data_IF_661794654884
#
_entry.id   IF_661794654884
#
_cell.length_a   1.000
_cell.length_b   1.000
_cell.length_c   1.000
_cell.angle_alpha   90.00
_cell.angle_beta   90.00
_cell.angle_gamma   90.00
#
_symmetry.space_group_name_H-M   'P 1'
#
loop_
_entity.id
_entity.type
_entity.pdbx_description
1 polymer ?
#
# COMPACT_ATOMS: atom_id res chain seq x y z
N UNK A 1 -15.04 3.17 0.34
CA UNK A 1 -16.54 3.07 -0.41
C UNK A 1 -17.91 2.96 1.17
N UNK A 2 -17.84 2.40 1.72
CA UNK A 2 -18.86 2.39 3.41
C UNK A 2 -19.31 3.76 3.47
N UNK A 3 -17.97 5.10 3.57
CA UNK A 3 -18.26 6.44 3.59
C UNK A 3 -19.18 6.74 2.70
N UNK A 4 -18.39 7.07 1.62
CA UNK A 4 -19.20 7.25 0.27
C UNK A 4 -20.74 7.34 0.49
N UNK A 5 -21.25 5.45 0.47
CA UNK A 5 -22.85 5.09 0.97
C UNK A 5 -23.34 6.04 1.86
N UNK A 6 -22.46 5.87 3.19
CA UNK A 6 -23.41 6.59 4.39
C UNK A 6 -23.70 8.45 3.15
N UNK A 7 -22.56 8.60 2.98
CA UNK A 7 -23.02 9.84 2.33
C UNK A 7 -23.84 10.28 1.47
N UNK A 8 -24.23 9.29 0.60
CA UNK A 8 -25.27 9.06 0.06
C UNK A 8 -26.77 9.38 0.14
N UNK A 9 -26.23 8.14 1.31
CA UNK A 9 -28.08 7.86 2.78
C UNK A 9 -28.28 9.31 2.81
N UNK A 10 -27.11 9.71 3.83
CA UNK A 10 -27.62 11.16 4.26
C UNK A 10 -27.89 12.17 3.43
N UNK A 11 -26.88 12.41 2.14
CA UNK A 11 -27.44 13.32 1.52
C UNK A 11 -29.33 13.14 1.28
N UNK A 12 -29.56 11.41 0.72
CA UNK A 12 -30.76 11.05 0.58
C UNK A 12 -32.04 12.00 1.54
N UNK A 13 -31.88 11.92 2.84
CA UNK A 13 -32.36 12.44 3.93
C UNK A 13 -32.61 13.63 4.14
N UNK A 14 -31.52 14.51 4.09
CA UNK A 14 -31.02 15.76 4.42
C UNK A 14 -30.97 16.77 3.32
N UNK A 15 -31.02 16.44 2.22
CA UNK A 15 -31.02 17.29 1.07
C UNK A 15 -29.79 18.43 1.48
N UNK A 16 -28.36 18.08 1.35
CA UNK A 16 -27.44 18.97 1.68
C UNK A 16 -27.25 20.01 0.64
N UNK A 17 -27.44 21.55 1.16
CA UNK A 17 -27.28 23.05 0.41
C UNK A 17 -25.79 22.53 -0.53
N UNK A 18 -26.16 23.15 -1.46
CA UNK A 18 -24.45 23.41 -2.42
C UNK A 18 -23.35 23.96 -1.91
N UNK A 19 -23.59 24.44 -0.88
CA UNK A 19 -22.45 24.72 0.10
C UNK A 19 -21.78 23.98 0.64
N UNK A 20 -22.85 22.92 1.01
CA UNK A 20 -21.61 21.73 2.30
C UNK A 20 -21.42 20.83 1.12
N UNK A 21 -21.92 20.34 -0.23
CA UNK A 21 -21.17 19.38 -1.29
C UNK A 21 -20.20 20.24 -2.07
N UNK A 22 -20.36 21.28 -2.14
CA UNK A 22 -18.59 22.13 -2.41
C UNK A 22 -17.75 21.82 -1.57
N UNK A 23 -18.24 22.27 -0.06
CA UNK A 23 -16.91 21.96 0.76
C UNK A 23 -16.71 20.32 1.01
N UNK A 24 -17.57 19.40 1.19
CA UNK A 24 -17.11 17.98 1.01
C UNK A 24 -16.04 17.79 -0.03
N UNK A 25 -16.71 17.97 -1.09
CA UNK A 25 -15.51 18.03 -2.49
C UNK A 25 -14.42 18.49 -2.56
N UNK A 26 -14.27 19.90 -1.80
CA UNK A 26 -13.01 20.13 -1.74
C UNK A 26 -11.88 19.19 -0.80
N UNK A 27 -12.71 19.56 0.50
CA UNK A 27 -12.32 18.44 1.42
C UNK A 27 -11.87 17.40 0.63
N UNK A 28 -12.35 16.47 0.20
CA UNK A 28 -11.79 14.91 -0.03
C UNK A 28 -10.79 15.14 -1.01
N UNK A 29 -10.86 16.01 -1.97
CA UNK A 29 -9.99 16.28 -3.05
C UNK A 29 -8.46 16.48 -2.35
N UNK A 30 -8.54 17.40 -1.81
CA UNK A 30 -7.16 17.89 -0.63
C UNK A 30 -6.61 17.11 -0.03
N UNK A 31 -7.51 16.24 0.84
CA UNK A 31 -7.12 15.06 1.33
C UNK A 31 -6.39 14.01 0.32
N UNK A 32 -6.64 13.79 -0.96
CA UNK A 32 -6.24 12.98 -1.69
C UNK A 32 -5.45 13.26 -1.87
N UNK A 33 -5.05 14.91 -2.37
CA UNK A 33 -3.67 15.37 -2.59
C UNK A 33 -2.78 15.27 -1.92
N UNK A 34 -2.98 15.27 -0.82
CA UNK A 34 -1.82 15.36 0.64
C UNK A 34 -1.40 13.79 -0.11
N UNK A 35 -2.21 12.41 0.41
CA UNK A 35 -2.17 11.77 0.51
C UNK A 35 -0.98 10.82 -0.63
N UNK A 36 -1.23 11.44 -1.95
CA UNK A 36 -1.15 11.29 -2.71
C UNK A 36 0.91 11.35 -3.07
N UNK A 37 0.81 12.77 -2.42
CA UNK A 37 2.21 13.39 -2.34
C UNK A 37 3.15 12.52 -1.21
N UNK A 38 2.49 12.51 -0.15
CA UNK A 38 3.01 11.80 0.86
C UNK A 38 3.38 10.55 0.53
N UNK A 39 3.18 9.42 -0.62
CA UNK A 39 3.01 8.48 -0.88
C UNK A 39 4.51 8.49 -1.59
N UNK A 40 4.43 9.80 -2.56
CA UNK A 40 5.54 9.98 -3.74
C UNK A 40 6.53 10.03 -3.08
N UNK A 41 6.65 10.85 -1.71
CA UNK A 41 7.77 11.26 -0.91
C UNK A 41 8.07 10.26 -0.33
N UNK A 42 6.98 9.10 0.53
CA UNK A 42 7.92 7.64 0.82
C UNK A 42 8.85 7.24 -0.38
N UNK A 43 7.99 7.04 -1.14
CA UNK A 43 8.31 6.18 -2.31
C UNK A 43 9.89 6.50 -2.80
N UNK A 44 10.05 7.82 -3.25
CA UNK A 44 11.05 8.50 -3.02
C UNK A 44 12.16 8.17 -2.13
N UNK A 45 11.95 8.52 -0.85
CA UNK A 45 13.03 8.14 0.18
C UNK A 45 13.20 6.68 0.75
N UNK A 46 12.23 5.46 0.35
CA UNK A 46 12.64 4.41 0.31
C UNK A 46 13.68 3.89 -0.89
N UNK A 47 14.11 4.73 -2.24
CA UNK A 47 14.47 4.49 -3.44
C UNK A 47 16.27 5.01 -3.05
N UNK A 48 15.91 6.21 -2.32
CA UNK A 48 16.87 6.91 -1.79
C UNK A 48 17.68 5.87 -0.57
N UNK A 49 17.42 4.79 -0.05
CA UNK A 49 18.09 3.76 1.16
C UNK A 49 18.05 4.91 2.46
N UNK A 50 16.94 5.63 2.48
CA UNK A 50 17.30 6.56 3.76
C UNK A 50 16.38 6.90 4.91
N UNK A 51 15.58 5.40 4.57
CA UNK A 51 14.55 5.21 5.77
C UNK A 51 15.43 4.17 6.25
N UNK A 52 15.60 4.42 7.42
CA UNK A 52 16.29 2.70 8.57
C UNK A 52 15.91 1.62 8.21
N UNK A 53 14.50 1.49 8.30
CA UNK A 53 13.94 0.06 8.24
C UNK A 53 13.40 -0.14 6.76
N UNK A 54 13.90 0.49 5.39
CA UNK A 54 13.65 -0.41 4.55
C UNK A 54 14.86 0.44 3.78
N UNK A 55 15.98 0.32 4.36
CA UNK A 55 17.30 0.37 3.90
C UNK A 55 17.47 -1.06 3.36
N UNK A 56 18.38 -1.10 2.78
CA UNK A 56 18.72 -2.63 1.49
C UNK A 56 19.85 -3.62 3.46
N UNK A 57 20.51 -2.64 3.67
CA UNK A 57 21.33 -3.67 4.55
C UNK A 57 20.18 -4.37 5.73
N UNK A 58 18.74 -3.26 6.16
CA UNK A 58 18.07 -3.79 7.36
C UNK A 58 17.30 -5.07 6.46
N UNK A 59 16.81 -4.87 5.24
CA UNK A 59 16.44 -5.90 4.45
C UNK A 59 17.39 -7.16 4.46
N UNK A 60 18.59 -7.04 3.82
CA UNK A 60 19.36 -8.35 4.14
C UNK A 60 19.41 -8.91 5.50
N UNK A 61 19.70 -7.77 6.58
CA UNK A 61 19.87 -8.76 7.84
C UNK A 61 18.59 -9.55 8.06
N UNK A 62 17.33 -8.70 7.75
CA UNK A 62 16.13 -9.56 8.00
C UNK A 62 15.66 -10.41 7.53
N UNK A 63 15.86 -10.52 6.09
CA UNK A 63 16.05 -11.97 5.27
C UNK A 63 16.83 -12.96 5.46
N UNK A 64 17.82 -12.15 5.51
CA UNK A 64 19.05 -13.57 6.04
C UNK A 64 19.12 -14.08 7.28
N UNK A 65 18.21 -13.90 8.71
CA UNK A 65 17.72 -14.77 9.27
C UNK A 65 16.86 -15.85 9.24
N UNK A 66 15.74 -15.77 8.20
CA UNK A 66 15.26 -16.49 7.88
C UNK A 66 15.62 -17.60 6.74
N UNK A 67 16.87 -17.77 6.01
CA UNK A 67 17.07 -18.08 5.02
C UNK A 67 18.42 -18.66 5.52
N UNK A 68 19.56 -18.39 5.95
CA UNK A 68 20.93 -18.71 6.22
C UNK A 68 20.97 -18.84 7.68
N UNK A 69 21.83 -20.12 8.28
CA UNK A 69 22.22 -20.45 9.49
C UNK A 69 22.73 -19.35 10.32
N UNK A 70 23.70 -17.96 9.41
CA UNK A 70 24.20 -17.17 10.18
C UNK A 70 23.60 -16.07 9.17
N UNK A 71 23.21 -15.24 10.50
CA UNK A 71 22.11 -13.48 9.75
C UNK A 71 22.74 -13.04 8.86
N UNK A 72 24.29 -12.87 9.19
CA UNK A 72 25.22 -12.07 8.59
C UNK A 72 25.55 -12.43 7.02
N UNK A 73 25.40 -13.68 6.82
CA UNK A 73 25.56 -14.23 5.33
C UNK A 73 24.95 -13.46 4.53
N UNK A 74 23.48 -12.73 4.30
CA UNK A 74 23.07 -11.82 3.52
C UNK A 74 23.67 -10.45 3.20
N UNK A 75 23.91 -9.87 4.50
CA UNK A 75 24.49 -8.84 4.14
C UNK A 75 26.10 -8.68 4.03
N UNK A 76 27.07 -9.53 4.19
CA UNK A 76 28.38 -9.77 3.38
C UNK A 76 28.17 -10.19 2.53
N UNK A 77 27.10 -10.91 1.39
CA UNK A 77 26.69 -10.57 0.23
C UNK A 77 26.45 -9.35 -0.43
N UNK A 78 25.92 -8.91 -0.02
CA UNK A 78 25.48 -7.48 -0.31
C UNK A 78 26.58 -6.15 -0.34
N UNK A 79 27.64 -6.46 0.69
CA UNK A 79 28.86 -5.51 1.35
C UNK A 79 29.77 -6.53 -0.18
N UNK A 80 29.74 -7.52 -0.20
CA UNK A 80 30.63 -7.99 -1.69
C UNK A 80 30.14 -7.23 -2.84
N UNK A 81 28.86 -7.59 -2.77
CA UNK A 81 28.19 -7.01 -4.40
C UNK A 81 29.04 -5.54 -4.46
N UNK A 82 28.25 -4.46 -3.44
CA UNK A 82 28.73 -2.98 -3.27
C UNK A 82 29.87 -2.95 -3.59
N UNK A 83 30.70 -3.78 -2.76
CA UNK A 83 32.16 -3.63 -3.09
C UNK A 83 32.72 -4.32 -3.94
N UNK A 84 32.49 -5.10 -4.98
CA UNK A 84 33.08 -5.45 -5.88
C UNK A 84 33.97 -4.49 -7.40
N UNK A 85 33.80 -3.39 -6.81
CA UNK A 85 34.85 -2.19 -7.44
C UNK A 85 36.30 -2.44 -6.99
N UNK A 86 36.66 -2.92 -6.14
CA UNK A 86 37.85 -2.69 -5.35
C UNK A 86 38.45 -4.11 -4.81
N UNK A 87 37.57 -5.66 -4.97
CA UNK A 87 38.45 -6.76 -4.43
C UNK A 87 39.55 -7.87 -5.24
N UNK A 88 40.29 -8.29 -4.60
CA UNK A 88 41.79 -8.89 -5.25
C UNK A 88 40.97 -10.39 -6.20
N UNK A 89 40.00 -11.07 -5.70
CA UNK A 89 39.62 -11.77 -5.92
C UNK A 89 37.97 -12.40 -7.10
N UNK A 90 37.92 -12.06 -7.62
CA UNK A 90 36.55 -11.99 -8.86
C UNK A 90 36.08 -13.15 -8.80
N UNK A 91 36.67 -14.13 -8.64
CA UNK A 91 36.10 -15.19 -9.27
C UNK A 91 35.14 -16.12 -7.91
N UNK A 92 36.20 -16.43 -6.60
CA UNK A 92 35.43 -17.01 -5.18
C UNK A 92 34.50 -15.62 -4.84
N UNK A 93 34.62 -14.69 -5.48
CA UNK A 93 33.29 -13.62 -4.61
C UNK A 93 32.30 -14.02 -5.55
N UNK A 94 31.82 -14.31 -6.44
CA UNK A 94 31.16 -14.16 -7.78
C UNK A 94 30.65 -15.68 -7.44
N UNK A 95 31.47 -17.09 -7.06
CA UNK A 95 31.10 -18.40 -6.69
C UNK A 95 29.66 -17.93 -5.51
N UNK A 96 30.57 -17.39 -4.42
CA UNK A 96 29.73 -16.57 -3.23
C UNK A 96 28.28 -16.25 -3.36
N UNK A 97 28.42 -15.09 -4.18
CA UNK A 97 27.23 -14.08 -4.50
C UNK A 97 26.50 -15.35 -5.21
N UNK A 98 26.60 -15.97 -6.56
CA UNK A 98 25.70 -17.04 -7.23
C UNK A 98 24.96 -18.04 -5.93
N UNK A 99 25.95 -18.28 -5.58
CA UNK A 99 25.49 -19.19 -3.80
C UNK A 99 24.34 -18.57 -3.06
N UNK A 100 24.65 -17.54 -2.98
CA UNK A 100 24.23 -17.17 -1.67
C UNK A 100 22.56 -16.61 -2.36
N UNK A 101 22.73 -15.93 -3.74
CA UNK A 101 21.26 -15.84 -4.64
C UNK A 101 20.42 -17.16 -5.06
N UNK A 102 20.95 -17.92 -5.24
CA UNK A 102 20.35 -19.34 -5.28
C UNK A 102 19.51 -19.68 -4.44
N UNK A 103 19.87 -19.56 -2.82
CA UNK A 103 19.53 -19.83 -1.21
C UNK A 103 18.67 -18.83 -1.43
N UNK A 104 18.62 -17.41 -1.26
CA UNK A 104 17.73 -16.95 -1.29
C UNK A 104 16.49 -17.37 -2.07
N UNK A 105 16.80 -17.15 -3.56
CA UNK A 105 15.75 -17.73 -4.76
C UNK A 105 14.95 -18.73 -3.96
N UNK A 106 15.17 -19.45 -2.72
CA UNK A 106 14.21 -20.69 -2.36
C UNK A 106 13.90 -20.26 -1.10
N UNK A 107 13.91 -18.86 -1.09
CA UNK A 107 13.49 -18.37 0.53
C UNK A 107 11.54 -18.88 0.73
N UNK A 108 10.89 -19.20 1.28
CA UNK A 108 9.39 -18.70 1.29
C UNK A 108 9.32 -17.03 1.82
N UNK A 109 8.37 -16.43 0.98
CA UNK A 109 8.35 -15.14 1.50
C UNK A 109 6.82 -15.23 2.12
N UNK A 110 6.37 -15.77 2.69
CA UNK A 110 5.26 -16.14 3.21
C UNK A 110 5.73 -16.29 5.09
N UNK A 111 6.95 -16.18 5.36
CA UNK A 111 7.85 -15.72 6.38
C UNK A 111 8.31 -14.73 6.44
N UNK A 112 8.54 -13.96 5.59
CA UNK A 112 9.22 -12.34 5.51
C UNK A 112 7.92 -11.76 5.51
N UNK A 113 6.42 -11.75 4.78
CA UNK A 113 5.59 -10.96 4.82
C UNK A 113 4.37 -11.74 5.59
N UNK A 114 3.74 -10.62 6.54
CA UNK A 114 2.77 -11.17 7.03
C UNK A 114 1.23 -11.37 6.36
N UNK A 115 1.42 -12.25 5.37
CA UNK A 115 0.55 -13.03 4.67
C UNK A 115 -1.07 -12.90 5.41
N UNK A 116 -1.00 -13.57 6.43
CA UNK A 116 -1.99 -13.97 6.78
C UNK A 116 -2.70 -12.12 7.19
N UNK A 117 -2.60 -10.87 7.65
CA UNK A 117 -2.90 -9.79 7.78
C UNK A 117 -3.71 -9.67 6.67
N UNK A 118 -2.94 -9.92 5.95
CA UNK A 118 -2.83 -9.02 4.48
C UNK A 118 -4.29 -9.78 3.35
N UNK A 119 -4.75 -11.32 3.83
CA UNK A 119 -5.51 -12.22 4.31
C UNK A 119 -6.80 -11.65 4.72
N UNK A 120 -6.95 -11.60 6.00
CA UNK A 120 -7.66 -11.02 6.72
C UNK A 120 -8.07 -9.39 6.07
N UNK A 121 -7.74 -8.43 5.79
CA UNK A 121 -8.00 -7.06 5.27
C UNK A 121 -8.81 -7.34 4.31
N UNK A 122 -8.19 -8.72 3.27
CA UNK A 122 -8.61 -8.82 2.00
C UNK A 122 -10.17 -9.54 2.09
N UNK A 123 -10.81 -10.10 3.28
CA UNK A 123 -11.87 -10.97 4.17
C UNK A 123 -12.77 -9.65 4.24
N UNK A 124 -12.10 -8.84 5.41
CA UNK A 124 -12.88 -7.52 5.45
C UNK A 124 -13.27 -7.04 4.51
N UNK A 125 -12.43 -6.32 3.50
CA UNK A 125 -12.56 -5.42 2.55
C UNK A 125 -13.87 -6.39 1.82
N UNK A 126 -13.63 -7.18 1.25
CA UNK A 126 -14.69 -8.38 0.47
C UNK A 126 -16.17 -8.28 1.01
N UNK A 127 -16.18 -8.25 2.39
CA UNK A 127 -17.77 -8.23 3.36
C UNK A 127 -18.17 -6.82 3.23
N UNK A 128 -17.44 -6.17 3.43
CA UNK A 128 -17.65 -4.60 3.08
C UNK A 128 -17.90 -4.41 2.04
N UNK A 129 -17.24 -4.60 0.97
CA UNK A 129 -18.33 -4.14 -0.49
C UNK A 129 -19.27 -5.22 -0.68
N UNK A 130 -19.28 -6.24 -0.06
CA UNK A 130 -20.77 -6.74 -0.66
C UNK A 130 -21.91 -6.32 0.26
N UNK A 131 -21.70 -5.99 1.18
CA UNK A 131 -22.70 -5.59 2.46
C UNK A 131 -23.17 -4.22 1.46
N UNK A 132 -22.09 -3.58 1.04
CA UNK A 132 -22.12 -1.77 0.07
C UNK A 132 -22.89 -2.36 -0.54
N UNK A 133 -23.26 -3.03 -1.79
CA UNK A 133 -23.84 -3.14 -3.56
C UNK A 133 -24.82 -3.79 -2.91
N UNK A 134 -25.02 -4.35 -1.97
CA UNK A 134 -27.07 -4.91 -1.16
C UNK A 134 -27.47 -3.59 -1.08
N UNK A 135 -26.54 -2.70 -0.16
CA UNK A 135 -27.62 -1.97 0.07
C UNK A 135 -27.64 -1.01 -0.40
N UNK A 136 -26.77 -0.53 -1.66
CA UNK A 136 -27.16 0.08 -2.76
C UNK A 136 -28.35 -0.19 -3.82
N UNK A 137 -28.12 -1.56 -3.63
CA UNK A 137 -29.12 -2.38 -4.58
C UNK A 137 -30.46 -1.96 -3.85
N UNK A 138 -30.45 -2.32 -2.70
CA UNK A 138 -32.26 -2.23 -1.76
C UNK A 138 -32.96 -0.48 -2.04
N UNK A 139 -31.25 0.74 -1.59
CA UNK A 139 -32.17 1.99 -2.23
C UNK A 139 -31.57 2.66 -3.20
N UNK A 140 -31.80 1.94 -4.65
CA UNK A 140 -31.81 2.78 -5.77
C UNK A 140 -32.20 3.51 -6.14
N UNK A 141 -33.18 3.76 -6.31
CA UNK A 141 -33.65 5.33 -6.13
C UNK A 141 -33.55 6.14 -5.62
N UNK A 142 -33.20 6.26 -4.19
CA UNK A 142 -32.76 7.55 -3.30
C UNK A 142 -31.10 7.63 -3.74
N UNK A 143 -30.43 6.24 -3.88
CA UNK A 143 -29.16 6.56 -4.46
C UNK A 143 -28.40 6.62 -5.81
N UNK A 144 -29.67 6.69 -6.76
CA UNK A 144 -29.25 7.29 -8.01
C UNK A 144 -29.85 8.73 -7.49
N UNK A 145 -30.33 9.34 -7.31
CA UNK A 145 -30.72 10.88 -6.91
C UNK A 145 -30.01 11.82 -6.20
N UNK A 146 -29.36 11.09 -5.07
CA UNK A 146 -28.22 11.39 -4.54
C UNK A 146 -27.78 11.51 -5.05
N UNK A 147 -26.88 10.85 -5.92
CA UNK A 147 -25.60 11.22 -6.73
C UNK A 147 -25.28 12.15 -8.13
N UNK A 148 -27.15 11.92 -8.46
CA UNK A 148 -27.03 12.90 -9.22
C UNK A 148 -27.07 14.59 -9.13
N UNK A 149 -27.62 14.79 -7.60
CA UNK A 149 -27.74 15.91 -6.73
C UNK A 149 -25.75 16.43 -6.18
N UNK A 150 -25.54 15.00 -5.85
CA UNK A 150 -23.87 15.17 -5.73
C UNK A 150 -23.02 15.58 -6.92
N UNK A 151 -23.32 14.97 -8.31
CA UNK A 151 -22.58 15.29 -9.48
C UNK A 151 -22.85 16.53 -9.62
N UNK A 152 -24.37 17.08 -9.34
CA UNK A 152 -24.10 18.40 -9.62
C UNK A 152 -24.30 19.52 -8.57
N UNK A 153 -23.09 19.94 -7.71
CA UNK A 153 -23.86 20.58 -6.43
C UNK A 153 -23.81 22.13 -6.46
N UNK A 154 -23.98 22.80 -7.93
CA UNK A 154 -24.19 24.27 -7.59
C UNK A 154 -25.69 24.20 -8.48
N UNK A 155 -26.43 22.83 -8.55
CA UNK A 155 -28.16 22.83 -8.55
C UNK A 155 -28.28 23.08 -7.33
N UNK A 156 -29.73 24.12 -6.74
CA UNK A 156 -30.66 23.75 -5.98
C UNK A 156 -31.71 23.19 -6.03
N UNK A 157 -32.20 22.40 -5.27
CA UNK A 157 -33.18 21.51 -5.80
C UNK A 157 -34.65 21.56 -4.12
#
# INVERSE_FOLDING_TARGET
MTLFVLGLILESVFYFSSYVRFTVWALVLGITLIGVSWLIITGQKIRKNSLQRYRWSYLAKNAGKYTFPKDDTLINALQIEESAQGSSSKELSNAFLKQTSKKLAKLDLSKLFPLHRIEIWKQVTLIGLTITIFLLAITWRHSVSSLYRWSHPKTEF
#
